data_IF_726388271133
#
_entry.id   IF_726388271133
#
_cell.length_a   1.000
_cell.length_b   1.000
_cell.length_c   1.000
_cell.angle_alpha   90.00
_cell.angle_beta   90.00
_cell.angle_gamma   90.00
#
_symmetry.space_group_name_H-M   'P 1'
#
loop_
_entity.id
_entity.type
_entity.pdbx_description
1 polymer ?
#
# COMPACT_ATOMS: atom_id res chain seq x y z
N UNK A 1 -19.98 13.42 -16.71
CA UNK A 1 -18.92 13.00 -17.08
C UNK A 1 -18.52 11.75 -16.81
N UNK A 2 -17.69 11.15 -18.20
CA UNK A 2 -17.87 9.56 -17.97
C UNK A 2 -16.88 8.61 -17.02
N UNK A 3 -16.32 9.33 -16.11
CA UNK A 3 -15.96 8.59 -14.43
C UNK A 3 -16.76 8.89 -13.83
N UNK A 4 -17.76 8.76 -13.99
CA UNK A 4 -19.22 9.44 -12.92
C UNK A 4 -19.48 7.89 -12.62
N UNK A 5 -19.89 6.92 -14.14
CA UNK A 5 -20.32 5.82 -14.29
C UNK A 5 -19.75 4.83 -13.08
N UNK A 6 -18.27 4.70 -13.56
CA UNK A 6 -17.87 3.60 -12.42
C UNK A 6 -17.70 3.89 -10.91
N UNK A 7 -18.07 5.21 -10.57
CA UNK A 7 -18.01 5.27 -9.37
C UNK A 7 -19.34 5.33 -8.53
N UNK A 8 -20.50 5.18 -9.63
CA UNK A 8 -21.95 4.44 -8.92
C UNK A 8 -21.98 3.69 -8.87
N UNK A 9 -21.68 2.41 -9.73
CA UNK A 9 -21.30 1.09 -10.10
C UNK A 9 -20.80 0.67 -8.46
N UNK A 10 -19.61 1.06 -8.23
CA UNK A 10 -18.97 1.07 -7.35
C UNK A 10 -19.48 1.31 -5.87
N UNK A 11 -20.27 2.38 -5.77
CA UNK A 11 -21.00 2.79 -4.63
C UNK A 11 -22.27 1.71 -4.23
N UNK A 12 -22.84 1.43 -5.32
CA UNK A 12 -23.61 0.25 -5.24
C UNK A 12 -23.17 -0.95 -5.73
N UNK A 13 -21.82 -1.72 -5.47
CA UNK A 13 -21.50 -2.75 -5.47
C UNK A 13 -19.82 -2.92 -5.29
N UNK A 14 -19.29 -2.67 -4.01
CA UNK A 14 -17.92 -2.48 -3.40
C UNK A 14 -16.61 -3.34 -4.36
N UNK A 15 -17.24 -4.28 -4.88
CA UNK A 15 -16.87 -5.22 -5.50
C UNK A 15 -16.00 -5.10 -6.93
N UNK A 16 -17.02 -4.13 -7.34
CA UNK A 16 -16.60 -3.72 -9.10
C UNK A 16 -15.42 -2.91 -8.76
N UNK A 17 -14.89 -2.25 -7.63
CA UNK A 17 -13.83 -1.53 -7.83
C UNK A 17 -12.12 -2.72 -7.69
N UNK A 18 -12.62 -4.52 -7.62
CA UNK A 18 -11.84 -4.64 -8.68
C UNK A 18 -11.53 -4.81 -10.02
N UNK A 19 -13.57 -4.57 -11.11
CA UNK A 19 -12.83 -4.75 -12.52
C UNK A 19 -12.99 -3.14 -13.05
N UNK A 20 -13.51 -2.41 -11.93
CA UNK A 20 -12.87 -0.89 -12.88
C UNK A 20 -11.50 0.08 -12.29
N UNK A 21 -10.69 -0.32 -11.27
CA UNK A 21 -9.71 0.01 -10.80
C UNK A 21 -8.47 -0.59 -10.94
N UNK A 22 -7.44 -0.42 -10.44
CA UNK A 22 -6.03 -1.20 -10.35
C UNK A 22 -6.18 -2.00 -8.92
N UNK A 23 -6.99 -2.25 -8.25
CA UNK A 23 -7.58 -2.65 -6.62
C UNK A 23 -6.95 -3.95 -6.85
N UNK A 24 -7.28 -4.70 -7.71
CA UNK A 24 -6.72 -5.98 -8.09
C UNK A 24 -5.19 -6.32 -8.21
N UNK A 25 -4.69 -5.51 -8.55
CA UNK A 25 -3.19 -6.01 -8.70
C UNK A 25 -2.15 -4.52 -8.16
N UNK A 26 -3.25 -4.03 -6.93
CA UNK A 26 -2.04 -2.85 -6.57
C UNK A 26 -2.12 -3.57 -4.67
N UNK A 27 -0.53 -3.25 -4.34
CA UNK A 27 -0.38 -3.48 -2.86
C UNK A 27 0.79 -2.55 -2.22
N UNK A 28 0.39 -2.57 -1.03
CA UNK A 28 0.99 -1.43 -0.28
C UNK A 28 2.02 -2.51 0.07
N UNK A 29 3.41 -1.83 0.08
CA UNK A 29 4.53 -2.37 1.13
C UNK A 29 4.84 -1.58 2.46
N UNK A 30 4.15 -1.69 3.79
CA UNK A 30 3.90 -0.87 4.91
C UNK A 30 5.09 -0.78 5.88
N UNK A 31 5.56 -0.15 6.14
CA UNK A 31 7.34 -0.39 7.50
C UNK A 31 7.02 0.90 8.28
N UNK A 32 6.85 0.87 9.08
CA UNK A 32 7.64 2.22 10.28
C UNK A 32 9.23 1.88 10.61
N UNK A 33 9.82 1.09 9.95
CA UNK A 33 11.36 1.33 9.97
C UNK A 33 12.19 1.05 11.25
N UNK A 34 11.09 0.33 11.88
CA UNK A 34 11.55 -0.36 13.37
C UNK A 34 12.77 -1.84 13.35
N UNK A 35 12.53 -2.37 12.32
CA UNK A 35 13.64 -3.45 12.26
C UNK A 35 13.87 -3.52 10.72
N UNK A 36 14.47 -3.22 10.08
CA UNK A 36 15.23 -2.89 9.00
C UNK A 36 16.32 -3.83 8.42
N UNK A 37 16.39 -5.12 7.90
CA UNK A 37 17.01 -5.92 7.77
C UNK A 37 18.32 -6.00 9.15
N UNK A 38 19.74 -6.19 9.03
CA UNK A 38 20.52 -6.10 9.62
C UNK A 38 20.62 -4.47 10.70
N UNK A 39 20.02 -3.62 10.38
CA UNK A 39 20.20 -2.23 10.77
C UNK A 39 19.10 -1.83 12.07
N UNK A 40 18.59 -3.06 12.43
CA UNK A 40 17.97 -2.49 13.27
C UNK A 40 16.67 -1.54 13.08
N UNK A 41 16.59 -0.48 14.12
CA UNK A 41 15.45 0.84 14.12
C UNK A 41 16.02 2.22 13.63
N UNK A 42 16.16 2.29 12.49
CA UNK A 42 16.57 3.42 11.67
C UNK A 42 15.49 4.63 11.23
N UNK A 43 13.90 3.93 11.74
CA UNK A 43 13.19 4.59 11.54
C UNK A 43 12.26 4.79 10.03
N UNK A 44 11.57 5.07 9.77
CA UNK A 44 10.47 4.87 8.66
C UNK A 44 11.08 5.63 7.22
N UNK A 45 11.51 6.94 7.60
CA UNK A 45 12.39 7.34 6.26
C UNK A 45 13.87 7.00 5.68
N UNK A 46 14.24 6.33 6.58
CA UNK A 46 15.76 5.65 6.36
C UNK A 46 15.39 4.03 5.42
N UNK A 47 14.48 3.31 6.12
CA UNK A 47 13.57 2.14 5.76
C UNK A 47 13.26 2.01 4.33
N UNK A 48 13.06 3.54 3.80
CA UNK A 48 12.42 3.55 1.93
C UNK A 48 12.88 3.04 1.18
N UNK A 49 14.42 3.22 1.33
CA UNK A 49 15.01 2.20 -0.48
C UNK A 49 15.01 0.56 -0.37
N UNK A 50 14.42 -0.14 1.31
CA UNK A 50 14.35 -0.98 1.29
C UNK A 50 13.03 -1.34 0.64
N UNK A 51 11.96 -0.33 1.16
CA UNK A 51 10.72 -0.82 0.29
C UNK A 51 10.52 -1.18 -0.54
N UNK A 52 11.18 0.46 -1.58
CA UNK A 52 11.29 0.75 -3.21
C UNK A 52 11.88 -1.03 -3.31
N UNK A 53 13.08 -1.42 -3.02
CA UNK A 53 13.85 -2.23 -3.37
C UNK A 53 12.48 -3.44 -3.35
N UNK A 54 11.41 -3.49 -2.66
CA UNK A 54 10.93 -5.11 -2.13
C UNK A 54 9.43 -4.32 -3.58
N UNK A 55 9.49 -3.42 -3.75
CA UNK A 55 8.31 -2.62 -4.71
C UNK A 55 8.52 -2.90 -6.10
N UNK A 56 10.15 -3.60 -6.19
CA UNK A 56 10.49 -3.15 -7.65
C UNK A 56 11.02 -5.08 -7.82
N UNK A 57 10.62 -5.93 -6.70
CA UNK A 57 11.13 -7.16 -6.95
C UNK A 57 9.66 -7.39 -7.22
N UNK A 58 8.65 -7.10 -6.90
CA UNK A 58 7.55 -7.16 -6.80
C UNK A 58 6.86 -7.58 -8.56
N UNK A 59 7.09 -5.92 -8.78
CA UNK A 59 6.86 -5.32 -10.48
C UNK A 59 7.29 -6.35 -11.46
N UNK A 60 8.91 -6.71 -10.82
CA UNK A 60 10.08 -7.25 -11.71
C UNK A 60 9.34 -8.53 -12.17
N UNK A 61 9.13 -9.91 -10.92
CA UNK A 61 8.96 -10.87 -10.94
C UNK A 61 7.46 -10.94 -10.86
N UNK A 62 6.22 -10.40 -10.35
CA UNK A 62 5.30 -10.44 -10.66
C UNK A 62 4.07 -10.18 -10.97
N UNK A 63 4.61 -9.04 -11.89
CA UNK A 63 3.69 -7.96 -12.34
C UNK A 63 2.58 -6.97 -11.69
N UNK A 64 3.00 -7.07 -10.09
CA UNK A 64 2.02 -6.50 -9.77
C UNK A 64 2.85 -4.92 -9.06
N UNK A 65 1.89 -4.20 -9.21
CA UNK A 65 1.76 -2.41 -8.51
C UNK A 65 1.95 -2.48 -7.45
N UNK A 66 2.55 -1.79 -7.11
CA UNK A 66 3.42 -1.48 -5.46
C UNK A 66 3.67 -0.31 -5.23
N UNK A 67 2.83 0.75 -4.12
CA UNK A 67 3.56 1.63 -3.19
C UNK A 67 4.01 1.32 -2.65
N UNK A 68 4.89 2.10 -1.59
CA UNK A 68 5.84 2.04 -0.67
C UNK A 68 5.13 2.77 0.50
N UNK A 69 5.07 2.46 1.54
CA UNK A 69 4.41 3.86 2.70
C UNK A 69 5.01 3.65 3.91
N UNK A 70 6.03 4.65 4.26
CA UNK A 70 6.79 4.72 5.40
C UNK A 70 5.80 5.15 6.54
N UNK A 71 5.77 4.73 7.47
CA UNK A 71 4.51 4.93 8.49
C UNK A 71 5.67 6.17 9.51
N UNK A 72 5.82 6.89 10.21
CA UNK A 72 6.20 7.65 10.82
C UNK A 72 5.70 7.66 12.17
N UNK A 73 5.06 6.21 12.62
CA UNK A 73 4.81 6.22 14.24
C UNK A 73 5.64 4.73 14.40
N UNK A 74 5.73 4.74 15.98
CA UNK A 74 6.39 3.68 16.54
C UNK A 74 5.07 3.16 17.60
N UNK A 75 3.89 3.87 17.58
CA UNK A 75 3.09 3.38 18.37
C UNK A 75 2.12 2.17 17.66
N UNK A 76 2.43 0.90 17.94
CA UNK A 76 1.54 -0.42 17.07
C UNK A 76 0.00 0.33 16.54
N UNK A 77 -0.70 0.90 17.46
CA UNK A 77 -2.31 1.58 16.72
C UNK A 77 -2.47 2.32 16.25
N UNK A 78 -1.25 3.23 15.68
CA UNK A 78 -1.00 4.16 14.70
C UNK A 78 -0.71 3.30 13.01
N UNK A 79 -0.12 2.44 13.21
CA UNK A 79 0.67 1.54 12.49
C UNK A 79 -1.32 0.22 12.15
N UNK A 80 -1.52 0.10 12.98
CA UNK A 80 -2.98 -0.85 12.86
C UNK A 80 -3.66 0.31 11.97
N UNK A 81 -4.08 1.62 12.39
CA UNK A 81 -5.52 2.44 11.62
C UNK A 81 -4.84 2.86 10.48
N UNK A 82 -3.39 2.80 10.36
CA UNK A 82 -3.03 3.22 8.87
C UNK A 82 -3.53 2.42 7.85
N UNK A 83 -3.37 1.21 8.47
CA UNK A 83 -3.77 -0.05 7.36
C UNK A 83 -5.35 0.14 7.01
N UNK A 84 -5.60 -0.16 8.33
CA UNK A 84 -7.52 -0.13 8.01
C UNK A 84 -8.15 1.24 7.35
N UNK A 85 -7.50 2.17 7.33
CA UNK A 85 -7.83 3.44 6.46
C UNK A 85 -7.36 3.29 4.98
N UNK A 86 -6.57 2.72 5.35
CA UNK A 86 -5.88 2.42 3.54
C UNK A 86 -6.56 1.10 2.74
N UNK A 87 -7.05 0.72 3.27
CA UNK A 87 -7.89 -0.61 2.94
C UNK A 87 -8.90 -0.71 1.78
N UNK A 88 -9.05 0.58 1.48
CA UNK A 88 -10.21 0.64 0.45
C UNK A 88 -9.22 1.19 -1.11
N UNK A 89 -7.96 1.22 -0.89
CA UNK A 89 -6.76 1.52 -1.56
C UNK A 89 -6.20 -0.28 -2.61
N UNK A 90 -6.12 -1.05 -1.91
CA UNK A 90 -5.05 -1.78 -1.65
C UNK A 90 -5.62 -3.04 -1.08
#
# INVERSE_FOLDING_TARGET
>A
PGVAEPCRVIADDPLAAFRYTNRGNLVAVVSNGTAVLGLGNIGALASKPVMEGKAVLFKRFADIDVFDLEVGSTDPDDVIRFCELLEPTV
#
